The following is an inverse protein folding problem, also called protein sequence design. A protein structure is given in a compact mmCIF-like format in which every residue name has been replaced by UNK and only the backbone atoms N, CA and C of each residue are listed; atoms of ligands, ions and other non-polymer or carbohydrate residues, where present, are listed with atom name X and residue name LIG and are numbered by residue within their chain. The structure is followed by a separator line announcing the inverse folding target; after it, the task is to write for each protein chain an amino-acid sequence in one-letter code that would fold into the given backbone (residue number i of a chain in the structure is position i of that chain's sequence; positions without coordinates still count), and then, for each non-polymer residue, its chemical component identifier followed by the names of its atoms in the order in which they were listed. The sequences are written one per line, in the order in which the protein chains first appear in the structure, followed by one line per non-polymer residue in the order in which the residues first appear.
data_IF_264368930087
#
_entry.id   IF_264368930087
#
_cell.length_a   1.000
_cell.length_b   1.000
_cell.length_c   1.000
_cell.angle_alpha   90.00
_cell.angle_beta   90.00
_cell.angle_gamma   90.00
#
_symmetry.space_group_name_H-M   'P 1'
#
loop_
_entity.id
_entity.type
_entity.pdbx_description
1 polymer ?
#
# COMPACT_ATOMS: atom_id res chain seq x y z
N UNK A 1 -8.17 -19.74 17.47
CA UNK A 1 -7.51 -18.86 16.80
C UNK A 1 -7.94 -17.50 16.91
N UNK A 2 -7.88 -16.68 17.55
CA UNK A 2 -8.27 -15.03 17.88
C UNK A 2 -8.24 -14.45 16.50
N UNK A 3 -9.73 -13.90 15.86
CA UNK A 3 -10.22 -13.50 14.58
C UNK A 3 -10.17 -11.82 15.04
N UNK A 4 -8.71 -11.80 15.29
CA UNK A 4 -8.27 -10.27 15.01
C UNK A 4 -8.39 -9.48 13.61
N UNK A 5 -9.25 -8.32 13.65
CA UNK A 5 -9.01 -7.03 12.18
C UNK A 5 -7.52 -7.08 12.07
N UNK A 6 -7.26 -6.35 11.35
CA UNK A 6 -6.31 -6.14 11.13
C UNK A 6 -5.49 -4.92 11.57
N UNK A 7 -6.50 -4.19 11.72
CA UNK A 7 -6.38 -3.18 12.51
C UNK A 7 -5.68 -3.55 13.83
N UNK A 8 -6.72 -4.37 14.62
CA UNK A 8 -6.32 -4.66 16.22
C UNK A 8 -5.27 -5.80 16.13
N UNK A 9 -4.81 -6.61 14.64
CA UNK A 9 -3.20 -7.16 15.02
C UNK A 9 -2.44 -6.02 14.94
N UNK A 10 -2.42 -5.43 13.75
CA UNK A 10 -1.64 -3.73 14.23
C UNK A 10 -1.38 -3.45 15.21
N UNK A 11 -2.82 -2.69 16.17
CA UNK A 11 -2.76 -2.38 17.25
C UNK A 11 -1.62 -3.12 18.49
N UNK A 12 -2.23 -4.57 18.42
CA UNK A 12 -1.43 -5.38 19.63
C UNK A 12 -0.33 -5.31 19.15
N UNK A 13 0.55 -5.56 17.97
CA UNK A 13 1.87 -5.63 17.66
C UNK A 13 2.97 -4.02 18.37
N UNK A 14 2.08 -3.05 17.78
CA UNK A 14 2.48 -1.89 18.28
C UNK A 14 2.89 -1.78 20.23
N UNK A 15 1.66 -2.20 20.84
CA UNK A 15 1.53 -2.07 22.16
C UNK A 15 2.55 -2.75 22.51
N UNK A 16 2.79 -3.90 21.76
CA UNK A 16 3.74 -5.25 22.54
C UNK A 16 5.58 -4.71 21.77
N UNK A 17 5.45 -3.40 21.09
CA UNK A 17 6.41 -3.14 20.92
C UNK A 17 7.29 -2.06 21.40
N UNK A 18 5.97 -1.29 22.06
CA UNK A 18 6.35 0.51 23.25
C UNK A 18 5.68 0.01 24.43
N UNK A 19 5.12 -0.71 24.65
CA UNK A 19 5.18 -1.39 26.47
C UNK A 19 6.29 -1.45 27.22
N UNK A 20 6.92 -1.15 27.92
CA UNK A 20 7.98 -1.46 28.63
C UNK A 20 7.91 -2.00 29.93
N UNK A 21 6.38 -2.20 30.03
CA UNK A 21 6.16 -2.68 31.62
C UNK A 21 5.12 -1.55 32.00
N UNK A 22 5.19 -0.24 32.06
CA UNK A 22 4.13 0.45 32.53
C UNK A 22 3.21 0.89 31.37
N UNK A 23 2.90 0.37 30.32
CA UNK A 23 1.75 0.55 29.14
C UNK A 23 2.20 1.94 28.32
N UNK A 24 1.06 1.57 27.73
CA UNK A 24 1.11 2.59 26.72
C UNK A 24 -0.08 3.76 26.62
N UNK A 25 0.34 4.94 26.87
CA UNK A 25 -0.42 5.77 26.87
C UNK A 25 -1.25 6.27 25.71
N UNK A 26 -2.22 5.97 25.70
CA UNK A 26 -3.28 6.76 24.32
C UNK A 26 -3.48 8.21 24.29
N UNK A 27 -3.58 8.97 23.77
CA UNK A 27 -4.10 10.39 23.72
C UNK A 27 -5.55 9.85 22.88
N UNK A 28 -6.42 10.83 23.27
CA UNK A 28 -7.89 10.96 22.55
C UNK A 28 -7.37 11.87 21.33
N UNK A 29 -8.20 11.28 20.62
CA UNK A 29 -8.36 11.97 18.97
C UNK A 29 -9.77 12.46 18.52
N UNK A 30 -10.34 12.80 17.79
CA UNK A 30 -11.65 13.19 17.43
C UNK A 30 -12.29 11.76 17.07
N UNK A 31 -13.76 11.75 16.94
CA UNK A 31 -14.83 10.86 16.62
C UNK A 31 -14.53 9.34 17.19
N UNK A 32 -14.21 9.65 18.82
CA UNK A 32 -13.63 7.93 19.38
C UNK A 32 -12.84 7.42 18.94
N UNK A 33 -11.63 8.04 18.45
CA UNK A 33 -10.11 7.58 17.87
C UNK A 33 -9.30 8.00 19.21
N UNK A 34 -8.11 6.87 19.14
CA UNK A 34 -7.08 7.28 19.93
C UNK A 34 -5.68 7.28 19.43
N UNK A 35 -4.98 8.35 20.13
CA UNK A 35 -3.58 8.69 19.24
C UNK A 35 -2.30 7.52 19.84
N UNK A 36 -1.75 7.09 19.21
CA UNK A 36 -0.79 6.21 19.71
C UNK A 36 0.62 7.39 19.74
N UNK A 37 1.04 7.26 21.11
CA UNK A 37 1.87 8.74 21.79
C UNK A 37 3.17 8.69 20.24
N UNK A 38 3.81 7.13 20.62
CA UNK A 38 4.97 7.24 19.15
C UNK A 38 5.03 6.90 18.36
N UNK A 39 4.07 6.27 17.67
CA UNK A 39 3.73 6.00 16.15
C UNK A 39 3.00 7.14 15.47
N UNK A 40 2.17 7.96 16.28
CA UNK A 40 0.84 9.27 15.89
C UNK A 40 -0.08 7.94 15.04
N UNK A 41 -0.04 6.79 14.96
CA UNK A 41 -1.22 6.06 14.43
C UNK A 41 -2.32 6.69 14.81
N UNK A 42 -3.58 6.34 14.12
CA UNK A 42 -4.74 6.87 14.47
C UNK A 42 -5.54 5.73 14.86
N UNK A 43 -6.16 5.18 16.04
CA UNK A 43 -6.80 3.66 15.97
C UNK A 43 -8.93 4.26 16.51
N UNK A 44 -9.45 3.31 16.08
CA UNK A 44 -10.67 3.56 16.15
C UNK A 44 -11.20 3.19 17.58
N UNK A 45 -11.84 3.09 18.75
CA UNK A 45 -11.96 2.69 19.77
C UNK A 45 -12.47 1.56 19.97
N UNK A 46 -13.41 0.85 18.89
CA UNK A 46 -13.51 -0.23 18.48
C UNK A 46 -12.92 -0.94 18.66
N UNK A 47 -11.17 -0.60 18.00
CA UNK A 47 -9.82 -1.32 17.58
C UNK A 47 -9.46 -2.30 18.74
N UNK A 48 -9.61 -1.96 20.51
CA UNK A 48 -9.75 -2.25 21.66
C UNK A 48 -10.41 -3.02 21.79
N UNK A 49 -11.62 -3.22 21.82
CA UNK A 49 -12.24 -4.01 22.32
C UNK A 49 -12.23 -5.57 21.72
N UNK A 50 -11.74 -6.06 21.15
CA UNK A 50 -11.26 -7.26 20.45
C UNK A 50 -10.17 -7.66 21.38
N UNK A 51 -9.27 -7.07 21.76
CA UNK A 51 -7.99 -7.16 22.37
C UNK A 51 -7.96 -7.17 23.99
N UNK A 52 -8.69 -6.41 24.82
CA UNK A 52 -9.23 -6.44 25.80
C UNK A 52 -10.26 -7.90 26.20
N UNK A 53 -11.30 -7.88 25.15
CA UNK A 53 -12.30 -9.25 25.85
C UNK A 53 -11.38 -10.57 25.51
N UNK A 54 -10.37 -10.40 24.70
CA UNK A 54 -9.58 -11.92 24.25
C UNK A 54 -8.09 -11.77 25.65
N UNK A 55 -8.54 -10.44 26.64
CA UNK A 55 -7.66 -10.83 27.42
C UNK A 55 -6.00 -10.35 26.85
N UNK A 56 -6.13 -9.93 25.91
CA UNK A 56 -4.53 -9.65 25.17
C UNK A 56 -3.78 -8.00 25.44
N UNK A 57 -4.71 -7.33 25.86
CA UNK A 57 -4.16 -6.23 26.71
C UNK A 57 -4.68 -6.04 28.24
N UNK A 58 -4.70 -5.20 28.90
CA UNK A 58 -5.39 -4.42 30.57
C UNK A 58 -5.33 -3.11 29.84
N UNK A 59 -6.35 -2.86 30.13
CA UNK A 59 -6.76 -1.09 29.92
C UNK A 59 -6.70 0.13 30.92
N UNK A 60 -6.69 -1.08 32.20
CA UNK A 60 -6.83 -0.23 33.41
C UNK A 60 -8.15 -0.02 33.51
N UNK A 61 -9.46 0.07 32.61
CA UNK A 61 -10.77 -0.11 33.01
C UNK A 61 -11.34 1.42 32.90
N UNK A 62 -10.07 2.51 32.18
CA UNK A 62 -10.71 3.88 31.97
C UNK A 62 -10.17 3.99 30.65
N UNK A 63 -10.85 5.26 30.00
CA UNK A 63 -10.32 5.51 28.78
C UNK A 63 -8.70 6.59 28.64
N UNK A 64 -8.52 6.87 29.90
CA UNK A 64 -6.81 7.34 30.32
C UNK A 64 -6.32 6.30 31.35
N UNK A 65 -6.10 5.28 31.27
CA UNK A 65 -5.23 4.33 31.20
C UNK A 65 -4.62 4.32 30.91
N UNK A 66 -3.07 3.67 31.16
CA UNK A 66 -2.00 3.21 30.23
C UNK A 66 -2.75 1.86 29.79
N UNK A 67 -2.64 1.56 28.42
CA UNK A 67 -2.90 -0.05 27.70
C UNK A 67 -1.93 -1.20 28.02
N UNK A 68 -1.35 -2.19 28.84
CA UNK A 68 -0.87 -2.90 29.07
C UNK A 68 -0.89 -3.82 28.41
N UNK A 69 -0.10 -4.85 27.98
CA UNK A 69 0.05 -5.93 26.78
C UNK A 69 0.27 -7.10 28.11
N UNK A 70 -0.83 -8.28 28.10
CA UNK A 70 -0.46 -9.09 29.07
C UNK A 70 0.39 -10.35 28.13
N UNK A 71 0.63 -11.42 29.43
CA UNK A 71 1.61 -12.47 28.50
C UNK A 71 1.27 -13.11 27.45
N UNK A 72 -0.11 -13.30 27.31
CA UNK A 72 -1.16 -14.02 26.14
C UNK A 72 -0.70 -13.00 24.57
N UNK A 73 -0.94 -11.64 25.42
CA UNK A 73 -1.02 -10.83 24.05
C UNK A 73 0.17 -10.67 24.03
N UNK A 74 1.50 -10.32 24.18
CA UNK A 74 3.37 -10.29 24.03
C UNK A 74 3.17 -11.82 23.15
N UNK A 75 2.74 -12.81 23.37
CA UNK A 75 3.10 -14.27 22.66
C UNK A 75 2.00 -14.17 21.21
N UNK A 76 1.04 -13.68 21.57
CA UNK A 76 0.17 -13.60 20.07
C UNK A 76 0.88 -12.49 19.33
N UNK A 77 1.10 -11.39 19.66
CA UNK A 77 2.25 -10.21 19.21
C UNK A 77 3.45 -10.66 18.54
N UNK A 78 3.93 -11.29 19.33
CA UNK A 78 5.18 -12.35 18.40
C UNK A 78 4.83 -12.68 17.24
N UNK A 79 3.85 -14.15 16.84
CA UNK A 79 3.73 -14.74 16.15
C UNK A 79 3.15 -14.00 15.04
N UNK A 80 1.62 -12.73 15.58
CA UNK A 80 1.77 -12.31 14.39
C UNK A 80 2.61 -10.92 13.21
N UNK A 81 4.23 -10.78 13.99
CA UNK A 81 5.00 -10.40 13.66
C UNK A 81 5.94 -11.07 12.78
N UNK A 82 6.16 -12.24 13.08
CA UNK A 82 6.93 -13.36 12.10
C UNK A 82 5.66 -13.35 10.81
N UNK A 83 4.68 -13.62 11.21
CA UNK A 83 3.40 -13.52 10.02
C UNK A 83 4.10 -12.12 8.71
N UNK A 84 3.89 -11.20 9.57
CA UNK A 84 3.81 -9.95 9.21
C UNK A 84 5.26 -9.56 7.99
N UNK A 85 6.23 -9.76 9.10
CA UNK A 85 7.73 -10.14 8.13
C UNK A 85 7.60 -11.01 6.91
N UNK A 86 6.84 -12.04 7.18
CA UNK A 86 6.81 -13.29 5.79
C UNK A 86 6.29 -12.50 5.22
N UNK A 87 5.30 -12.09 5.27
CA UNK A 87 4.39 -11.59 4.11
C UNK A 87 4.89 -9.99 3.33
N UNK A 88 5.71 -9.32 4.23
CA UNK A 88 6.73 -8.14 3.71
C UNK A 88 7.11 -8.88 2.69
N UNK A 89 8.32 -10.00 3.45
CA UNK A 89 8.95 -10.44 2.37
C UNK A 89 8.84 -10.82 1.18
N UNK A 90 7.77 -11.87 1.03
CA UNK A 90 6.92 -12.35 0.03
C UNK A 90 6.76 -11.16 -0.86
N UNK A 91 6.25 -10.53 -0.67
CA UNK A 91 5.52 -8.89 -1.60
C UNK A 91 6.70 -8.15 -2.18
N UNK A 92 8.12 -8.28 -1.05
CA UNK A 92 9.36 -7.45 -1.01
C UNK A 92 10.19 -8.78 -2.83
N UNK A 93 9.60 -10.09 -2.71
CA UNK A 93 10.41 -10.97 -3.72
C UNK A 93 9.70 -11.26 -4.61
N UNK A 94 8.67 -10.63 -4.30
CA UNK A 94 7.47 -10.75 -5.75
C UNK A 94 8.23 -10.19 -6.96
N UNK A 95 8.09 -10.92 -8.27
CA UNK A 95 8.47 -10.28 -9.25
C UNK A 95 8.61 -8.88 -9.65
N UNK A 96 9.18 -7.92 -9.71
CA UNK A 96 9.08 -6.75 -10.56
C UNK A 96 8.29 -6.67 -11.82
N UNK A 97 7.19 -6.02 -11.94
CA UNK A 97 6.51 -5.20 -13.20
C UNK A 97 7.95 -5.02 -14.35
N UNK A 98 7.79 -5.81 -15.70
CA UNK A 98 8.86 -6.19 -16.36
C UNK A 98 8.02 -5.99 -17.66
N UNK A 99 9.28 -5.00 -18.24
CA UNK A 99 8.85 -4.31 -19.56
C UNK A 99 8.60 -5.40 -20.50
N UNK A 100 8.87 -6.78 -20.89
CA UNK A 100 9.01 -7.90 -21.62
C UNK A 100 7.41 -8.44 -21.26
N UNK A 101 7.51 -8.47 -20.55
CA UNK A 101 6.18 -9.42 -19.67
C UNK A 101 4.86 -9.23 -21.22
N UNK A 102 3.64 -10.21 -21.40
CA UNK A 102 2.69 -10.02 -21.60
C UNK A 102 1.56 -8.87 -21.77
N UNK A 103 1.51 -8.16 -20.97
CA UNK A 103 0.60 -7.09 -19.83
C UNK A 103 2.25 -5.78 -21.02
N UNK A 104 3.14 -5.87 -20.48
CA UNK A 104 3.60 -4.31 -21.30
C UNK A 104 3.74 -4.21 -22.57
N UNK A 105 3.87 -5.44 -22.88
CA UNK A 105 3.50 -5.80 -24.88
C UNK A 105 2.48 -5.06 -25.03
N UNK A 106 1.71 -5.12 -24.16
CA UNK A 106 -0.16 -5.29 -24.40
C UNK A 106 0.00 -3.68 -24.40
N UNK A 107 0.48 -2.79 -23.11
CA UNK A 107 0.39 -1.44 -23.22
C UNK A 107 1.15 -0.99 -24.06
N UNK A 108 2.87 -1.36 -24.67
CA UNK A 108 3.49 -1.03 -25.47
C UNK A 108 2.72 -0.71 -26.95
N UNK A 109 1.91 -2.02 -27.51
CA UNK A 109 1.04 -1.56 -28.38
C UNK A 109 -0.15 -1.21 -28.74
N UNK A 110 -1.07 -0.54 -27.57
CA UNK A 110 -1.91 -0.15 -27.39
C UNK A 110 -1.36 1.73 -27.32
N UNK A 111 -0.32 1.69 -26.45
CA UNK A 111 0.29 3.49 -26.95
C UNK A 111 0.42 4.30 -27.95
N UNK A 112 0.99 3.04 -28.53
CA UNK A 112 1.58 2.78 -30.26
C UNK A 112 0.53 3.26 -31.45
N UNK A 113 -0.72 2.64 -30.83
CA UNK A 113 -1.82 3.20 -31.47
C UNK A 113 -2.47 4.50 -31.21
N UNK A 114 -2.11 5.37 -30.22
CA UNK A 114 -2.29 6.73 -29.68
C UNK A 114 -1.23 7.23 -29.07
N UNK A 115 -0.15 7.16 -30.07
CA UNK A 115 0.71 7.75 -30.05
C UNK A 115 0.83 9.53 -29.63
N UNK A 116 1.03 9.64 -28.47
CA UNK A 116 0.99 11.58 -28.36
C UNK A 116 -0.02 11.43 -27.51
N UNK A 117 -1.02 10.66 -26.99
CA UNK A 117 -2.25 10.76 -26.52
C UNK A 117 -1.60 11.05 -24.97
N UNK A 118 -2.58 11.58 -24.44
CA UNK A 118 -2.84 11.89 -22.39
C UNK A 118 -2.55 10.66 -22.06
N UNK A 119 -2.17 10.73 -20.78
CA UNK A 119 -2.49 9.94 -19.82
C UNK A 119 -3.06 9.98 -18.28
N UNK A 120 -4.23 8.98 -17.84
CA UNK A 120 -4.85 9.92 -16.80
C UNK A 120 -4.90 8.88 -15.75
N UNK A 121 -4.42 9.16 -14.36
CA UNK A 121 -4.44 8.58 -13.03
C UNK A 121 -5.86 8.07 -13.38
N UNK A 122 -6.24 6.92 -13.21
CA UNK A 122 -7.90 6.95 -12.59
C UNK A 122 -8.33 7.26 -11.13
N UNK A 123 -7.56 7.62 -10.45
CA UNK A 123 -7.55 7.17 -8.97
C UNK A 123 -7.82 6.20 -8.24
N UNK A 124 -8.03 5.36 -9.18
CA UNK A 124 -8.34 3.86 -8.70
C UNK A 124 -6.59 3.18 -8.77
N UNK A 125 -6.34 2.74 -7.61
CA UNK A 125 -4.90 1.79 -7.16
C UNK A 125 -4.11 1.86 -8.10
N UNK A 126 -3.15 3.67 -8.38
CA UNK A 126 -2.13 3.52 -8.84
C UNK A 126 -1.92 2.95 -10.14
N UNK A 127 -3.05 3.17 -11.35
CA UNK A 127 -3.59 2.29 -12.52
C UNK A 127 -3.39 3.74 -13.16
N UNK A 128 -2.84 3.69 -14.43
CA UNK A 128 -2.84 4.85 -15.17
C UNK A 128 -3.65 4.48 -16.41
N UNK A 129 -3.75 5.06 -16.99
CA UNK A 129 -5.04 4.98 -18.66
C UNK A 129 -4.26 5.50 -19.85
N UNK A 130 -4.32 5.17 -21.12
CA UNK A 130 -4.35 6.03 -22.26
C UNK A 130 -5.69 6.29 -22.23
N UNK A 131 -5.73 8.00 -22.84
CA UNK A 131 -6.86 8.53 -22.99
C UNK A 131 -7.12 8.25 -24.55
N UNK A 132 -7.56 6.78 -24.53
CA UNK A 132 -8.61 6.61 -25.92
C UNK A 132 -10.15 6.08 -25.39
N UNK A 133 -10.66 5.88 -26.24
CA UNK A 133 -11.96 5.44 -26.45
C UNK A 133 -12.27 3.50 -25.70
N UNK A 134 -11.19 2.74 -26.15
CA UNK A 134 -11.25 1.59 -25.67
C UNK A 134 -9.87 1.61 -24.22
N UNK A 135 -9.71 2.83 -23.87
CA UNK A 135 -8.35 3.18 -23.14
C UNK A 135 -7.79 1.95 -22.08
N UNK A 136 -6.68 1.23 -22.81
CA UNK A 136 -6.13 0.12 -22.34
C UNK A 136 -5.30 0.67 -20.48
N UNK A 137 -5.84 -0.15 -19.34
CA UNK A 137 -5.04 0.17 -17.82
C UNK A 137 -4.22 -0.57 -18.08
N UNK A 138 -2.89 0.38 -16.72
CA UNK A 138 -2.23 -0.39 -16.24
C UNK A 138 -1.84 -0.16 -15.54
N UNK A 139 -1.14 -1.09 -14.54
CA UNK A 139 -0.65 -0.31 -13.34
C UNK A 139 0.69 0.39 -13.25
N UNK A 140 1.20 1.55 -12.70
CA UNK A 140 2.00 2.68 -12.53
C UNK A 140 3.64 1.83 -13.10
N UNK A 141 4.13 0.70 -12.17
CA UNK A 141 4.95 -0.05 -12.26
C UNK A 141 4.90 -0.96 -13.98
N UNK A 142 4.13 -1.00 -14.51
CA UNK A 142 4.37 -1.46 -15.72
C UNK A 142 4.57 -0.03 -16.50
N UNK A 143 4.34 1.02 -16.72
CA UNK A 143 4.41 2.15 -17.43
C UNK A 143 6.05 2.88 -16.75
N UNK A 144 6.34 2.29 -15.38
CA UNK A 144 7.82 2.86 -15.07
C UNK A 144 8.48 1.89 -15.96
N UNK A 145 8.11 0.73 -15.96
CA UNK A 145 9.15 -0.67 -16.68
C UNK A 145 9.25 -0.03 -18.14
N UNK A 146 8.35 0.00 -18.84
CA UNK A 146 8.64 0.80 -20.32
C UNK A 146 9.24 1.59 -20.16
N UNK A 147 9.07 2.91 -19.54
CA UNK A 147 9.88 3.81 -19.94
C UNK A 147 11.23 3.62 -19.26
N UNK A 148 11.73 3.01 -18.14
CA UNK A 148 12.75 2.36 -18.00
C UNK A 148 13.64 1.60 -18.98
N UNK A 149 13.04 0.59 -19.96
CA UNK A 149 13.88 -0.04 -21.10
C UNK A 149 13.84 0.99 -22.23
N UNK A 150 13.43 2.17 -21.80
CA UNK A 150 13.50 3.08 -23.19
C UNK A 150 12.25 3.33 -24.02
N UNK A 151 11.13 2.40 -23.70
CA UNK A 151 9.99 1.72 -24.71
C UNK A 151 9.37 3.25 -25.06
N UNK A 152 8.93 3.67 -23.94
CA UNK A 152 8.32 5.29 -24.22
C UNK A 152 8.45 6.27 -23.42
N UNK A 153 8.49 7.29 -23.29
CA UNK A 153 8.34 8.54 -22.95
C UNK A 153 7.83 9.29 -22.21
N UNK A 154 7.32 9.75 -21.36
CA UNK A 154 6.17 10.86 -21.02
C UNK A 154 6.71 11.83 -20.37
N UNK A 155 5.73 12.91 -21.02
CA UNK A 155 6.03 14.45 -20.66
C UNK A 155 4.78 15.75 -20.49
N UNK A 156 4.96 15.96 -19.05
CA UNK A 156 4.55 16.67 -18.48
C UNK A 156 3.65 17.91 -19.55
N UNK A 157 2.53 17.61 -19.45
CA UNK A 157 1.51 19.01 -20.54
C UNK A 157 1.57 20.14 -19.41
N UNK A 158 2.14 20.93 -19.77
CA UNK A 158 1.97 22.09 -18.64
C UNK A 158 0.31 22.79 -18.91
N UNK A 159 -0.30 22.76 -19.89
CA UNK A 159 -1.68 23.75 -20.57
C UNK A 159 -2.34 23.10 -20.18
N UNK A 160 -2.64 21.91 -19.75
CA UNK A 160 -3.90 21.12 -19.85
C UNK A 160 -3.99 20.08 -18.22
N UNK A 161 -2.74 20.17 -17.62
CA UNK A 161 -2.93 19.32 -16.56
C UNK A 161 -2.74 18.05 -16.62
N UNK A 162 -1.60 17.01 -16.86
CA UNK A 162 -1.57 15.56 -17.20
C UNK A 162 -0.19 15.20 -17.83
N UNK A 163 0.08 14.28 -18.11
CA UNK A 163 1.18 13.50 -18.75
C UNK A 163 0.78 13.35 -20.21
N UNK A 164 1.90 13.33 -21.67
CA UNK A 164 1.36 12.95 -22.31
C UNK A 164 2.59 11.39 -22.99
N UNK A 165 2.49 10.28 -23.59
CA UNK A 165 2.95 9.43 -23.60
C UNK A 165 3.25 9.42 -25.04
N UNK A 166 4.43 8.97 -25.38
CA UNK A 166 5.12 8.61 -26.72
C UNK A 166 5.54 6.87 -26.79
N UNK A 167 5.94 6.33 -28.05
CA UNK A 167 6.20 5.59 -27.95
C UNK A 167 7.90 6.04 -28.58
N UNK A 168 8.79 5.26 -27.90
CA UNK A 168 10.42 5.87 -28.86
C UNK A 168 10.58 5.01 -29.93
N UNK A 169 11.80 4.75 -30.74
CA UNK A 169 12.12 4.39 -31.81
C UNK A 169 12.62 2.66 -31.28
N UNK A 170 13.32 2.80 -30.01
CA UNK A 170 13.27 1.27 -28.95
C UNK A 170 11.97 0.83 -29.17
N UNK A 171 11.27 1.43 -28.90
CA UNK A 171 9.73 0.64 -28.55
C UNK A 171 8.59 0.23 -29.55
N UNK A 172 9.09 1.12 -31.15
CA UNK A 172 8.66 0.47 -32.48
C UNK A 172 8.95 -0.45 -32.61
N UNK A 173 10.64 -0.41 -32.75
CA UNK A 173 11.11 -1.99 -32.83
C UNK A 173 11.17 -2.85 -32.42
N UNK A 174 10.72 -2.81 -30.76
CA UNK A 174 10.43 -3.98 -29.88
C UNK A 174 8.85 -4.65 -30.51
N UNK A 175 7.70 -3.82 -31.30
CA UNK A 175 6.81 -4.08 -31.68
C UNK A 175 7.06 -4.49 -33.43
N UNK A 176 8.08 -4.34 -33.77
CA UNK A 176 8.20 -5.22 -35.11
C UNK A 176 7.60 -3.81 -36.24
N UNK A 177 7.65 -2.66 -35.66
CA UNK A 177 7.45 -1.66 -36.29
C UNK A 177 8.70 -0.67 -37.00
N UNK A 178 8.45 -0.17 -37.85
CA UNK A 178 9.75 0.82 -38.30
C UNK A 178 9.39 2.11 -38.11
#
# INVERSE_FOLDING_TARGET
MTDLSPASQKLLREIAKYDTGAGVQFRHAPRARYLHPNTYSVYNARTFYPLTGHGLVDDGGNDEAPVRITEAGRKLAAELEEKHKAEQARKKARPKPSADGATALRLLREIAKHDGSLVYDDGLRRVWRVASRDGHRASIGIWVALEKAGYIRTERVSSIGGERVTVTDVGRKRLGRP
#
